data_IF_039805793839
#
_entry.id   IF_039805793839
#
_cell.length_a   1.000
_cell.length_b   1.000
_cell.length_c   1.000
_cell.angle_alpha   90.00
_cell.angle_beta   90.00
_cell.angle_gamma   90.00
#
_symmetry.space_group_name_H-M   'P 1'
#
loop_
_entity.id
_entity.type
_entity.pdbx_description
1 polymer ?
#
# COMPACT_ATOMS: atom_id res chain seq x y z
N UNK A 1 -30.67 -74.68 31.19
CA UNK A 1 -29.76 -74.25 31.33
C UNK A 1 -29.39 -72.27 31.39
N UNK A 2 -29.21 -72.16 32.79
CA UNK A 2 -28.62 -70.94 32.45
C UNK A 2 -26.91 -70.55 31.87
N UNK A 3 -26.96 -69.56 31.53
CA UNK A 3 -25.65 -68.71 31.93
C UNK A 3 -25.97 -67.44 31.60
N UNK A 4 -25.72 -66.46 32.44
CA UNK A 4 -25.89 -65.52 32.43
C UNK A 4 -24.77 -64.56 32.18
N UNK A 5 -24.10 -63.68 31.61
CA UNK A 5 -23.04 -62.71 31.58
C UNK A 5 -23.62 -61.34 31.62
N UNK A 6 -23.29 -60.58 32.54
CA UNK A 6 -23.18 -59.55 33.32
C UNK A 6 -22.23 -58.74 33.06
N UNK A 7 -21.81 -57.72 32.08
CA UNK A 7 -20.90 -56.85 32.31
C UNK A 7 -21.27 -55.28 31.58
N UNK A 8 -21.42 -54.42 32.91
CA UNK A 8 -21.27 -52.67 33.16
C UNK A 8 -22.10 -52.21 31.48
N UNK A 9 -22.69 -51.79 31.87
CA UNK A 9 -23.45 -50.09 31.66
C UNK A 9 -22.23 -48.91 31.61
N UNK A 10 -21.20 -48.38 31.11
CA UNK A 10 -20.80 -47.20 30.81
C UNK A 10 -21.22 -46.43 30.25
N UNK A 11 -21.80 -45.36 31.00
CA UNK A 11 -23.24 -44.36 30.66
C UNK A 11 -21.98 -43.36 30.65
N UNK A 12 -21.69 -42.88 29.37
CA UNK A 12 -20.40 -41.62 29.12
C UNK A 12 -21.47 -40.53 28.92
N UNK A 13 -22.28 -40.00 29.70
CA UNK A 13 -22.94 -38.46 29.52
C UNK A 13 -21.62 -37.63 29.01
N UNK A 14 -21.16 -38.06 27.61
CA UNK A 14 -20.58 -37.03 26.85
C UNK A 14 -21.46 -36.35 26.46
N UNK A 15 -21.45 -34.85 26.77
CA UNK A 15 -22.28 -33.95 25.56
C UNK A 15 -21.58 -33.80 24.55
N UNK A 16 -22.01 -34.47 23.26
CA UNK A 16 -21.80 -34.13 22.25
C UNK A 16 -21.66 -32.78 21.73
N UNK A 17 -20.66 -31.75 22.18
CA UNK A 17 -20.70 -30.61 21.29
C UNK A 17 -20.44 -31.31 19.56
N UNK A 18 -21.59 -31.25 18.89
CA UNK A 18 -21.40 -31.51 17.98
C UNK A 18 -21.17 -29.59 17.67
N UNK A 19 -19.69 -29.46 17.67
CA UNK A 19 -19.46 -28.21 17.12
C UNK A 19 -19.62 -28.48 15.44
N UNK A 20 -20.63 -26.67 15.23
CA UNK A 20 -20.72 -26.67 14.30
C UNK A 20 -19.25 -26.94 13.51
N UNK A 21 -18.92 -27.68 12.54
CA UNK A 21 -18.29 -27.60 11.67
C UNK A 21 -18.77 -26.41 10.38
N UNK A 22 -18.23 -25.30 10.90
CA UNK A 22 -19.00 -24.52 9.69
C UNK A 22 -17.84 -24.63 8.21
N UNK A 23 -18.73 -26.06 7.74
CA UNK A 23 -18.23 -25.80 6.73
C UNK A 23 -18.60 -25.25 5.36
N UNK A 24 -17.71 -24.10 5.82
CA UNK A 24 -17.64 -23.27 4.27
C UNK A 24 -17.00 -23.96 3.27
N UNK A 25 -17.99 -24.86 2.85
CA UNK A 25 -17.18 -25.37 1.43
C UNK A 25 -17.95 -24.37 0.21
N UNK A 26 -16.62 -23.06 0.14
CA UNK A 26 -16.91 -22.35 -0.88
C UNK A 26 -15.41 -21.97 -1.19
N UNK A 27 -14.70 -23.18 -2.13
CA UNK A 27 -13.72 -22.90 -2.84
C UNK A 27 -14.16 -22.28 -4.56
N UNK A 28 -14.71 -21.28 -4.10
CA UNK A 28 -14.72 -20.07 -5.15
C UNK A 28 -14.32 -18.33 -4.21
N UNK A 29 -13.24 -18.13 -5.00
CA UNK A 29 -12.49 -17.34 -4.18
C UNK A 29 -12.78 -16.03 -3.97
N UNK A 30 -14.41 -15.50 -4.32
CA UNK A 30 -15.37 -14.23 -3.91
C UNK A 30 -15.71 -14.45 -3.03
N UNK A 31 -16.06 -15.56 -2.42
CA UNK A 31 -16.84 -15.68 -1.18
C UNK A 31 -15.57 -15.66 -0.02
N UNK A 32 -13.94 -16.20 -0.67
CA UNK A 32 -13.19 -15.75 0.39
C UNK A 32 -13.05 -14.50 0.84
N UNK A 33 -12.28 -13.35 -0.27
CA UNK A 33 -12.14 -12.03 -0.21
C UNK A 33 -13.73 -11.58 -0.20
N UNK A 34 -14.57 -11.46 0.37
CA UNK A 34 -15.69 -10.47 0.95
C UNK A 34 -16.00 -10.91 2.60
N UNK A 35 -15.58 -12.44 2.64
CA UNK A 35 -15.28 -12.10 4.18
C UNK A 35 -14.32 -11.77 4.85
N UNK A 36 -13.08 -11.78 4.05
CA UNK A 36 -12.02 -11.03 4.40
C UNK A 36 -11.81 -9.79 4.89
N UNK A 37 -12.42 -9.12 3.27
CA UNK A 37 -12.53 -7.77 4.24
C UNK A 37 -13.82 -7.33 5.00
N UNK A 38 -14.62 -8.23 5.09
CA UNK A 38 -15.65 -7.84 6.66
C UNK A 38 -14.47 -8.29 7.76
N UNK A 39 -14.12 -9.20 8.14
CA UNK A 39 -13.16 -9.20 8.70
C UNK A 39 -12.16 -7.93 9.41
N UNK A 40 -11.73 -7.59 7.79
CA UNK A 40 -10.66 -6.63 8.01
C UNK A 40 -11.36 -5.05 8.73
N UNK A 41 -12.69 -4.96 7.86
CA UNK A 41 -13.81 -3.40 8.43
C UNK A 41 -13.51 -4.08 9.93
N UNK A 42 -14.25 -5.06 10.46
CA UNK A 42 -14.61 -5.11 12.04
C UNK A 42 -13.20 -5.00 12.82
N UNK A 43 -12.08 -5.60 12.26
CA UNK A 43 -10.85 -5.32 12.98
C UNK A 43 -10.56 -3.62 13.17
N UNK A 44 -10.67 -2.98 12.21
CA UNK A 44 -10.44 -1.76 11.55
C UNK A 44 -11.08 -1.08 13.08
N UNK A 45 -12.47 -1.19 13.14
CA UNK A 45 -13.45 -0.88 14.70
C UNK A 45 -12.57 -1.00 15.58
N UNK A 46 -11.76 -1.66 16.04
CA UNK A 46 -11.57 -1.82 17.90
C UNK A 46 -10.05 -1.64 17.53
N UNK A 47 -9.41 -0.54 16.72
CA UNK A 47 -8.28 0.21 16.88
C UNK A 47 -8.49 1.65 16.95
N UNK A 48 -7.68 2.68 17.26
CA UNK A 48 -7.79 3.84 17.45
C UNK A 48 -7.15 4.13 16.28
N UNK A 49 -7.64 5.37 15.72
CA UNK A 49 -6.89 6.36 14.20
C UNK A 49 -8.04 5.93 12.98
N UNK A 50 -8.00 5.98 11.87
CA UNK A 50 -8.55 6.13 10.73
C UNK A 50 -7.12 5.49 9.58
N UNK A 51 -7.81 4.27 8.77
CA UNK A 51 -7.13 3.72 7.92
C UNK A 51 -8.36 3.26 6.35
N UNK A 52 -7.69 4.17 5.54
CA UNK A 52 -8.45 3.82 4.56
C UNK A 52 -7.35 3.00 3.89
N UNK A 53 -8.31 1.79 2.89
CA UNK A 53 -7.25 1.19 2.31
C UNK A 53 -8.46 0.70 1.09
N UNK A 54 -7.45 0.30 -0.14
CA UNK A 54 -8.39 -0.44 -1.58
C UNK A 54 -7.62 -1.36 -1.77
N UNK A 55 -8.47 -2.50 -1.79
CA UNK A 55 -7.75 -3.68 -2.94
C UNK A 55 -8.81 -4.14 -4.20
N UNK A 56 -7.19 -4.09 -5.12
CA UNK A 56 -7.72 -4.60 -6.40
C UNK A 56 -7.28 -5.97 -6.90
N UNK A 57 -8.47 -6.85 -7.49
CA UNK A 57 -7.72 -7.78 -7.63
C UNK A 57 -7.64 -7.82 -9.58
N UNK A 58 -6.24 -7.69 -9.75
CA UNK A 58 -6.04 -7.41 -11.38
C UNK A 58 -6.46 -8.70 -12.01
N UNK A 59 -7.05 -10.19 -11.37
CA UNK A 59 -7.64 -10.70 -12.97
C UNK A 59 -8.57 -10.94 -13.03
N UNK A 60 -9.76 -10.64 -12.43
CA UNK A 60 -11.18 -10.39 -12.44
C UNK A 60 -11.47 -8.21 -12.76
N UNK A 61 -10.32 -7.54 -12.19
CA UNK A 61 -10.45 -5.89 -12.31
C UNK A 61 -11.86 -5.65 -10.83
N UNK A 62 -11.98 -6.64 -10.18
CA UNK A 62 -12.96 -6.45 -8.97
C UNK A 62 -12.13 -5.58 -7.92
N UNK A 63 -13.01 -4.61 -7.82
CA UNK A 63 -12.57 -3.40 -6.92
C UNK A 63 -12.84 -3.15 -5.54
N UNK A 64 -12.32 -3.21 -4.33
CA UNK A 64 -12.96 -2.82 -2.90
C UNK A 64 -12.56 -1.55 -2.48
N UNK A 65 -12.76 -0.38 -1.88
CA UNK A 65 -12.52 0.70 -1.10
C UNK A 65 -13.48 0.92 0.05
N UNK A 66 -12.69 0.99 1.01
CA UNK A 66 -13.70 1.11 2.63
C UNK A 66 -14.17 2.50 2.59
N UNK A 67 -14.61 2.77 3.50
CA UNK A 67 -15.26 3.95 3.83
C UNK A 67 -14.71 4.81 3.99
N UNK A 68 -13.24 4.95 4.64
CA UNK A 68 -12.21 5.83 4.28
C UNK A 68 -11.11 6.36 3.42
N UNK A 69 -11.92 5.33 2.27
CA UNK A 69 -11.01 5.51 1.09
C UNK A 69 -10.50 6.77 0.20
N UNK A 70 -11.46 7.42 0.76
CA UNK A 70 -11.42 9.00 0.12
C UNK A 70 -10.49 10.18 1.02
N UNK A 71 -10.22 9.88 2.60
CA UNK A 71 -10.02 10.35 3.67
C UNK A 71 -8.37 11.30 3.02
N UNK A 72 -8.05 12.29 3.30
CA UNK A 72 -6.79 12.85 3.10
C UNK A 72 -5.76 12.70 4.16
N UNK A 73 -4.91 11.69 3.82
CA UNK A 73 -3.93 11.07 4.98
C UNK A 73 -2.02 11.53 4.31
N UNK A 74 -1.86 11.80 5.63
CA UNK A 74 -0.36 11.86 5.03
C UNK A 74 0.35 11.12 3.87
N UNK A 75 1.03 11.86 2.62
CA UNK A 75 1.39 10.60 1.79
C UNK A 75 2.67 9.84 2.34
N UNK A 76 3.40 10.63 3.19
CA UNK A 76 4.67 10.34 4.04
C UNK A 76 5.50 10.04 2.28
N UNK A 77 6.27 8.63 2.46
CA UNK A 77 7.05 8.34 0.98
C UNK A 77 6.43 7.61 0.05
N UNK A 78 4.78 7.34 0.56
CA UNK A 78 4.37 6.79 -0.78
C UNK A 78 4.25 8.21 -2.25
N UNK A 79 4.27 9.17 -1.74
CA UNK A 79 4.62 10.20 -2.90
C UNK A 79 5.89 10.15 -4.08
N UNK A 80 6.97 9.21 -3.32
CA UNK A 80 7.98 9.04 -4.08
C UNK A 80 7.63 8.48 -5.36
N UNK A 81 6.58 7.10 -5.33
CA UNK A 81 6.19 6.63 -6.75
C UNK A 81 5.99 7.36 -7.67
N UNK A 82 4.80 8.75 -7.32
CA UNK A 82 4.06 9.57 -8.10
C UNK A 82 5.54 10.76 -9.08
N UNK A 83 6.84 10.45 -7.78
CA UNK A 83 7.87 11.26 -8.53
C UNK A 83 8.38 10.79 -9.34
N UNK A 84 8.62 9.68 -9.48
CA UNK A 84 9.46 8.37 -10.56
C UNK A 84 8.52 8.46 -11.85
N UNK A 85 6.77 7.90 -11.66
CA UNK A 85 6.09 8.06 -12.70
C UNK A 85 6.15 9.60 -13.05
N UNK A 86 6.38 10.29 -12.85
CA UNK A 86 6.24 12.09 -13.54
C UNK A 86 7.53 11.90 -14.27
N UNK A 87 8.69 11.66 -13.60
CA UNK A 87 9.78 12.12 -14.19
C UNK A 87 10.27 10.50 -15.57
N UNK A 88 9.45 9.51 -16.02
CA UNK A 88 9.96 8.97 -16.24
C UNK A 88 8.77 9.37 -17.59
N UNK A 89 7.46 9.67 -17.21
CA UNK A 89 6.30 9.88 -18.27
C UNK A 89 7.51 11.10 -18.97
N UNK A 90 7.46 12.32 -18.33
CA UNK A 90 7.85 13.49 -19.05
C UNK A 90 9.60 13.31 -19.91
N UNK A 91 10.32 12.23 -19.30
CA UNK A 91 11.75 11.96 -20.35
C UNK A 91 10.98 11.57 -21.32
N UNK A 92 9.93 10.64 -21.63
CA UNK A 92 9.37 9.79 -23.01
C UNK A 92 8.69 10.75 -23.63
N UNK A 93 8.26 11.94 -22.63
CA UNK A 93 7.49 13.31 -23.78
C UNK A 93 8.47 14.08 -24.39
N UNK A 94 9.65 13.51 -24.32
CA UNK A 94 11.01 14.35 -24.66
C UNK A 94 11.27 15.78 -23.57
N UNK A 95 10.31 16.02 -22.70
CA UNK A 95 10.05 17.54 -21.84
C UNK A 95 11.40 17.59 -21.19
N UNK A 96 12.52 16.09 -20.54
CA UNK A 96 12.90 16.54 -20.13
C UNK A 96 14.11 15.24 -20.08
N UNK A 97 15.25 15.19 -19.74
CA UNK A 97 16.36 13.91 -19.87
C UNK A 97 17.19 13.68 -18.43
N UNK A 98 16.75 12.38 -18.37
CA UNK A 98 17.00 11.46 -17.09
C UNK A 98 18.51 11.70 -17.27
N UNK A 99 19.66 11.34 -16.04
CA UNK A 99 20.74 11.12 -16.19
C UNK A 99 20.75 9.97 -15.63
N UNK A 100 22.03 9.13 -15.83
CA UNK A 100 22.27 7.77 -15.02
C UNK A 100 22.12 8.47 -13.20
N UNK A 101 22.63 9.22 -13.18
CA UNK A 101 22.70 9.73 -11.34
C UNK A 101 21.24 10.11 -11.11
N UNK A 102 20.48 10.73 -12.15
CA UNK A 102 18.96 10.53 -11.73
C UNK A 102 17.97 9.38 -11.50
N UNK A 103 18.67 7.98 -12.84
CA UNK A 103 18.32 6.98 -12.47
C UNK A 103 18.53 6.46 -11.50
N UNK A 104 19.81 6.54 -10.57
CA UNK A 104 19.99 5.97 -8.96
C UNK A 104 18.92 6.66 -8.06
N UNK A 105 18.95 7.87 -8.07
CA UNK A 105 17.99 8.49 -6.94
C UNK A 105 16.80 7.56 -7.15
N UNK A 106 16.26 7.65 -8.47
CA UNK A 106 15.12 7.03 -8.64
C UNK A 106 15.15 5.51 -7.87
N UNK A 107 16.13 4.96 -8.18
CA UNK A 107 16.35 3.42 -7.38
C UNK A 107 16.32 3.82 -5.53
N UNK A 108 16.92 4.67 -5.43
CA UNK A 108 17.21 5.23 -3.55
C UNK A 108 15.95 5.39 -3.25
N UNK A 109 14.92 5.98 -3.85
CA UNK A 109 14.06 6.48 -3.53
C UNK A 109 13.33 5.08 -3.13
N UNK A 110 12.94 4.21 -4.14
CA UNK A 110 11.87 3.20 -4.29
C UNK A 110 12.30 2.13 -3.35
N UNK A 111 13.84 1.98 -3.01
CA UNK A 111 13.92 0.79 -2.62
C UNK A 111 14.03 1.27 -0.90
N UNK A 112 14.60 2.47 -0.85
CA UNK A 112 15.33 2.83 0.70
C UNK A 112 14.33 3.81 1.19
N UNK A 113 13.48 4.10 0.32
CA UNK A 113 12.62 5.86 0.71
C UNK A 113 13.69 6.79 1.03
N UNK A 114 15.06 6.79 0.38
CA UNK A 114 16.00 7.91 0.35
C UNK A 114 15.03 9.59 0.43
N UNK A 115 15.24 9.91 1.24
CA UNK A 115 14.71 11.62 1.03
C UNK A 115 15.55 12.30 1.00
N UNK A 116 16.75 12.27 0.70
CA UNK A 116 18.32 13.25 -0.08
C UNK A 116 17.75 13.08 -1.30
N UNK A 117 17.28 11.52 -1.91
CA UNK A 117 17.48 11.47 -3.45
C UNK A 117 15.90 12.07 -3.77
N UNK A 118 15.03 12.02 -3.11
CA UNK A 118 13.18 12.88 -3.21
C UNK A 118 14.22 14.51 -3.33
N UNK A 119 14.30 14.84 -2.27
CA UNK A 119 15.01 16.34 -1.90
C UNK A 119 15.87 16.76 -3.49
N UNK A 120 16.54 15.99 -3.62
CA UNK A 120 17.81 15.84 -5.08
C UNK A 120 16.82 16.19 -6.43
N UNK A 121 15.45 15.07 -6.91
CA UNK A 121 15.13 15.43 -7.58
C UNK A 121 13.92 16.15 -7.84
N UNK A 122 12.99 16.55 -6.65
CA UNK A 122 12.50 17.19 -6.27
C UNK A 122 12.43 18.96 -6.77
N UNK A 123 13.81 19.18 -6.32
CA UNK A 123 14.73 20.41 -6.50
C UNK A 123 15.09 20.64 -8.28
N UNK A 124 15.62 19.82 -8.70
CA UNK A 124 16.35 19.40 -9.98
C UNK A 124 14.90 19.45 -10.93
N UNK A 125 14.10 18.97 -10.70
CA UNK A 125 12.56 18.55 -11.60
C UNK A 125 11.26 19.00 -11.46
N UNK A 126 11.16 20.02 -9.68
CA UNK A 126 10.31 20.82 -10.12
C UNK A 126 9.80 22.01 -10.47
N UNK A 127 10.98 22.55 -11.06
CA UNK A 127 10.77 23.71 -12.28
C UNK A 127 11.28 24.94 -11.11
N UNK A 128 11.06 26.44 -11.42
CA UNK A 128 11.40 27.30 -10.84
C UNK A 128 10.44 27.82 -9.56
N UNK A 129 8.99 27.05 -9.07
CA UNK A 129 8.44 27.38 -9.21
C UNK A 129 8.06 26.27 -7.94
N UNK A 130 8.74 25.30 -8.33
CA UNK A 130 8.58 24.06 -7.62
C UNK A 130 7.50 23.24 -7.79
N UNK A 131 6.26 23.69 -8.75
CA UNK A 131 5.07 22.89 -9.29
C UNK A 131 5.21 22.00 -9.86
N UNK A 132 6.31 21.73 -10.92
CA UNK A 132 5.96 20.74 -12.14
C UNK A 132 5.38 19.44 -11.66
N UNK A 133 6.18 18.98 -10.27
CA UNK A 133 5.19 17.51 -10.18
C UNK A 133 3.79 17.90 -9.62
N UNK A 134 3.35 18.80 -8.75
CA UNK A 134 2.19 18.56 -8.59
C UNK A 134 1.25 19.06 -9.69
N UNK A 135 1.61 19.23 -10.85
CA UNK A 135 1.19 20.19 -12.25
C UNK A 135 0.59 18.50 -12.79
N UNK A 136 1.73 17.86 -12.58
CA UNK A 136 1.68 16.43 -13.66
C UNK A 136 0.97 15.84 -12.70
N UNK A 137 0.99 15.39 -11.59
CA UNK A 137 0.33 14.53 -10.58
C UNK A 137 -1.48 14.07 -10.66
N UNK A 138 -1.68 14.62 -11.39
CA UNK A 138 -3.68 14.66 -11.93
C UNK A 138 -3.35 13.48 -13.07
N UNK A 139 -2.49 13.97 -13.83
CA UNK A 139 -2.45 13.04 -15.09
C UNK A 139 -2.12 11.02 -14.84
N UNK A 140 -1.76 11.61 -13.53
CA UNK A 140 -0.96 9.82 -13.25
C UNK A 140 -2.21 9.29 -12.21
N UNK A 141 -3.30 9.66 -12.14
CA UNK A 141 -4.72 9.72 -10.86
C UNK A 141 -4.27 10.14 -9.56
N UNK A 142 -3.61 10.93 -9.30
CA UNK A 142 -3.26 11.35 -8.20
C UNK A 142 -4.35 13.08 -8.26
N UNK A 143 -5.21 12.66 -8.51
CA UNK A 143 -6.37 14.32 -8.78
C UNK A 143 -6.69 14.96 -6.97
N UNK A 144 -6.75 13.94 -6.23
CA UNK A 144 -7.51 14.66 -4.43
C UNK A 144 -5.94 14.82 -3.94
N UNK A 145 -4.98 14.56 -4.67
CA UNK A 145 -3.72 15.12 -3.47
C UNK A 145 -4.02 16.47 -3.60
N UNK A 146 -3.34 17.36 -2.15
CA UNK A 146 -3.51 18.72 -1.94
C UNK A 146 -1.62 18.43 -1.24
N UNK A 147 -0.92 19.42 -1.98
CA UNK A 147 0.45 19.80 -0.91
C UNK A 147 -0.42 20.18 0.29
N UNK A 148 0.42 20.31 1.39
CA UNK A 148 0.31 21.45 2.62
C UNK A 148 1.53 22.33 3.05
N UNK A 149 1.11 23.45 3.54
CA UNK A 149 2.03 24.25 4.08
C UNK A 149 2.84 23.43 5.31
N UNK A 150 4.38 23.43 4.97
CA UNK A 150 5.04 22.62 5.57
C UNK A 150 6.38 23.67 6.58
N UNK A 151 6.96 22.96 7.30
CA UNK A 151 7.78 24.22 8.20
C UNK A 151 9.27 24.48 7.89
N UNK A 152 9.37 24.68 6.15
CA UNK A 152 10.08 25.51 5.79
C UNK A 152 9.94 26.45 4.11
N UNK A 153 10.75 26.61 3.38
CA UNK A 153 10.40 27.79 2.20
C UNK A 153 10.01 27.80 1.42
N UNK A 154 9.77 26.02 0.93
CA UNK A 154 9.55 25.68 -0.23
C UNK A 154 8.29 25.81 -0.19
N UNK A 155 7.54 25.46 -1.00
CA UNK A 155 6.12 25.57 -1.18
C UNK A 155 5.31 25.13 -2.40
N UNK A 156 5.16 24.21 -3.65
CA UNK A 156 5.30 22.52 -2.52
C UNK A 156 6.18 21.92 -2.61
N UNK A 157 6.40 21.47 -1.58
CA UNK A 157 7.59 20.31 -1.10
C UNK A 157 7.14 18.91 -1.02
N UNK A 158 8.10 17.82 -1.07
CA UNK A 158 7.95 16.37 -1.57
C UNK A 158 6.89 15.48 -0.28
N UNK A 159 7.71 16.02 0.93
CA UNK A 159 7.31 15.71 2.02
C UNK A 159 6.18 16.09 3.15
N UNK A 160 5.29 17.06 2.29
CA UNK A 160 4.30 18.30 2.67
C UNK A 160 3.46 17.57 1.85
N UNK A 161 2.97 16.73 1.57
CA UNK A 161 1.22 16.35 0.61
C UNK A 161 0.11 15.21 1.41
N UNK A 162 -0.46 15.79 1.42
CA UNK A 162 -1.73 14.79 1.64
C UNK A 162 -2.53 13.99 0.25
N UNK A 163 -3.15 13.17 0.19
CA UNK A 163 -3.83 11.95 -0.87
C UNK A 163 -4.40 11.41 0.00
N UNK A 164 -5.59 10.34 -1.13
CA UNK A 164 -6.95 9.62 -0.78
C UNK A 164 -5.88 8.23 -1.31
N UNK A 165 -6.24 6.99 -0.46
CA UNK A 165 -5.99 6.20 -0.22
C UNK A 165 -6.45 6.01 -2.35
N UNK A 166 -7.55 6.52 -2.45
CA UNK A 166 -7.99 6.23 -4.01
C UNK A 166 -7.21 6.93 -4.97
N UNK A 167 -6.29 8.09 -4.45
CA UNK A 167 -5.49 8.50 -5.59
C UNK A 167 -4.13 7.27 -5.46
N UNK A 168 -3.75 6.73 -4.30
CA UNK A 168 -2.80 5.79 -4.80
C UNK A 168 -2.72 4.47 -5.47
N UNK A 169 -4.59 3.88 -4.90
CA UNK A 169 -5.03 3.03 -6.62
C UNK A 169 -4.62 3.30 -7.51
N UNK A 170 -5.10 4.59 -7.78
CA UNK A 170 -5.24 5.15 -9.05
C UNK A 170 -3.62 5.27 -9.73
N UNK A 171 -2.61 5.73 -8.98
CA UNK A 171 -1.20 5.88 -9.29
C UNK A 171 -0.59 4.68 -9.78
N UNK A 172 -1.04 3.54 -8.71
CA UNK A 172 -0.74 2.34 -8.84
C UNK A 172 -1.61 1.49 -10.27
N UNK A 173 -2.41 1.65 -10.43
CA UNK A 173 -3.14 1.44 -11.72
C UNK A 173 -2.46 2.11 -13.10
N UNK A 174 -2.08 3.46 -13.17
CA UNK A 174 -1.13 4.06 -14.17
C UNK A 174 -0.10 3.48 -14.49
N UNK A 175 0.85 3.35 -13.32
CA UNK A 175 2.40 2.98 -13.52
C UNK A 175 1.88 1.43 -14.06
N UNK A 176 1.22 0.64 -13.62
CA UNK A 176 1.08 -0.68 -14.24
C UNK A 176 0.70 -1.13 -15.49
N UNK A 177 -0.04 0.07 -16.51
CA UNK A 177 -1.09 -0.24 -17.13
C UNK A 177 -0.80 1.05 -18.38
N UNK A 178 -0.37 2.10 -17.98
CA UNK A 178 0.04 3.11 -18.99
C UNK A 178 1.00 3.76 -18.98
N UNK A 179 2.41 3.54 -18.09
CA UNK A 179 3.68 3.73 -18.36
C UNK A 179 4.00 2.76 -19.76
N UNK A 180 5.04 3.01 -20.29
CA UNK A 180 5.91 2.57 -20.66
C UNK A 180 6.23 1.15 -20.40
N UNK A 181 6.08 0.10 -21.09
CA UNK A 181 6.65 -1.43 -20.40
C UNK A 181 7.98 -1.75 -19.83
N UNK A 182 8.77 -1.08 -20.57
CA UNK A 182 10.52 -1.19 -19.58
C UNK A 182 10.03 -0.30 -18.45
N UNK A 183 9.91 0.96 -18.58
CA UNK A 183 9.89 1.83 -17.51
C UNK A 183 8.77 1.10 -16.35
N UNK A 184 7.71 0.51 -16.47
CA UNK A 184 6.84 0.26 -15.04
C UNK A 184 7.92 -1.27 -15.03
N UNK A 185 8.08 -2.21 -15.55
CA UNK A 185 8.87 -3.26 -15.51
C UNK A 185 10.36 -3.09 -13.86
N UNK A 186 10.88 -1.92 -14.64
CA UNK A 186 11.67 -1.50 -13.54
C UNK A 186 11.27 -0.80 -12.31
N UNK A 187 10.69 -0.11 -12.72
CA UNK A 187 9.84 0.08 -11.31
C UNK A 187 9.27 -0.71 -10.40
N UNK A 188 8.61 -1.78 -10.83
CA UNK A 188 8.27 -3.06 -10.14
C UNK A 188 9.08 -3.75 -9.42
N UNK A 189 10.34 -4.09 -10.34
CA UNK A 189 11.27 -5.11 -10.04
C UNK A 189 12.10 -4.19 -8.78
N UNK A 190 12.09 -2.66 -8.75
CA UNK A 190 12.60 -2.14 -7.53
C UNK A 190 11.51 -1.74 -6.48
N UNK A 191 10.50 -1.77 -6.45
CA UNK A 191 9.17 -1.70 -5.54
C UNK A 191 9.43 -3.31 -4.87
N UNK A 192 9.77 -4.24 -5.22
CA UNK A 192 9.83 -5.71 -5.24
C UNK A 192 11.28 -5.54 -4.06
N UNK A 193 12.23 -5.25 -4.53
CA UNK A 193 13.50 -5.15 -3.71
C UNK A 193 13.77 -4.03 -2.72
N UNK A 194 12.36 -3.53 -2.00
CA UNK A 194 12.73 -2.75 -0.73
C UNK A 194 13.42 -3.16 -0.25
N UNK A 195 14.33 -1.96 0.69
CA UNK A 195 15.20 -2.89 2.21
C UNK A 195 14.56 -3.33 3.18
N UNK A 196 15.39 -3.81 4.16
CA UNK A 196 14.75 -4.63 5.27
C UNK A 196 13.85 -3.72 5.96
N UNK A 197 14.67 -3.19 5.98
CA UNK A 197 14.27 -1.35 7.16
C UNK A 197 12.70 -1.19 6.18
N UNK A 198 12.13 -0.86 5.35
CA UNK A 198 10.87 -1.24 4.40
C UNK A 198 9.81 -2.10 4.55
N UNK A 199 10.19 -2.95 5.02
CA UNK A 199 9.48 -4.20 4.92
C UNK A 199 8.85 -4.42 6.09
N UNK A 200 7.70 -3.59 6.30
CA UNK A 200 6.77 -3.62 7.51
C UNK A 200 5.81 -3.04 6.65
N UNK A 201 4.63 -3.17 7.51
CA UNK A 201 3.29 -2.73 6.74
C UNK A 201 2.90 -3.99 6.35
N UNK A 202 2.45 -3.92 4.97
CA UNK A 202 1.60 -5.21 4.25
C UNK A 202 2.75 -6.03 4.36
N UNK A 203 4.05 -5.69 4.35
CA UNK A 203 5.07 -6.57 4.29
C UNK A 203 5.28 -7.86 5.20
N UNK A 204 4.74 -7.36 6.42
CA UNK A 204 4.60 -7.58 7.74
C UNK A 204 3.40 -9.04 8.06
N UNK A 205 2.56 -9.20 7.23
CA UNK A 205 1.70 -9.43 6.65
C UNK A 205 2.29 -11.37 6.78
N UNK A 206 3.54 -11.73 6.40
CA UNK A 206 4.06 -13.15 6.66
C UNK A 206 4.41 -13.58 4.94
N UNK A 207 4.96 -14.65 4.80
CA UNK A 207 5.93 -15.35 4.06
C UNK A 207 4.47 -16.03 2.95
N UNK A 208 3.44 -16.53 3.71
CA UNK A 208 2.17 -17.10 3.07
C UNK A 208 1.85 -16.11 2.47
N UNK A 209 1.47 -14.99 2.36
CA UNK A 209 1.35 -13.79 1.38
C UNK A 209 2.45 -13.54 0.29
N UNK A 210 2.89 -14.21 -0.50
CA UNK A 210 3.81 -14.02 -1.59
C UNK A 210 3.04 -13.01 -2.43
N UNK A 211 3.32 -11.15 -2.53
CA UNK A 211 2.54 -10.58 -3.30
C UNK A 211 4.12 -9.64 -3.91
N UNK A 212 3.45 -9.76 -5.12
CA UNK A 212 4.98 -9.27 -6.04
C UNK A 212 5.24 -7.54 -5.98
N UNK A 213 4.47 -6.71 -5.25
CA UNK A 213 5.16 -5.26 -4.79
C UNK A 213 4.27 -4.59 -3.92
N UNK A 214 4.99 -4.19 -2.83
CA UNK A 214 4.33 -3.94 -1.90
C UNK A 214 5.36 -2.60 -0.99
N UNK A 215 4.98 -1.38 -0.91
CA UNK A 215 5.52 -0.56 -0.49
C UNK A 215 5.10 0.19 0.93
N UNK A 216 5.56 0.52 1.73
CA UNK A 216 5.06 1.37 3.20
C UNK A 216 5.69 2.85 3.13
N UNK A 217 5.25 3.78 4.17
CA UNK A 217 5.95 5.05 4.62
C UNK A 217 5.23 5.51 5.76
N UNK A 218 6.39 5.76 6.75
CA UNK A 218 6.33 5.90 8.29
C UNK A 218 6.28 7.93 8.50
N UNK A 219 5.86 8.39 9.29
CA UNK A 219 6.19 9.89 9.49
C UNK A 219 6.11 9.66 11.09
N UNK A 220 7.41 10.34 11.45
CA UNK A 220 7.87 10.73 13.07
C UNK A 220 6.88 11.83 13.46
N UNK A 221 7.02 12.72 14.51
CA UNK A 221 6.68 13.55 15.03
C UNK A 221 8.34 14.37 15.39
N UNK A 222 8.40 15.84 15.06
CA UNK A 222 9.42 16.18 15.45
C UNK A 222 9.67 16.52 16.78
N UNK A 223 10.52 16.86 17.31
CA UNK A 223 10.58 16.28 18.76
C UNK A 223 10.24 17.30 19.66
N UNK A 224 10.21 16.62 20.61
CA UNK A 224 8.95 17.07 21.87
C UNK A 224 7.96 16.77 22.61
N UNK A 225 7.34 15.33 22.45
CA UNK A 225 6.46 14.68 23.24
C UNK A 225 6.90 12.94 23.44
N UNK A 226 7.66 12.36 24.26
CA UNK A 226 7.82 10.91 24.48
C UNK A 226 6.61 10.19 24.40
N UNK A 227 6.31 10.10 22.96
CA UNK A 227 4.61 8.92 23.19
C UNK A 227 5.12 8.99 21.24
N UNK A 228 5.54 7.95 20.77
CA UNK A 228 5.44 7.08 19.69
C UNK A 228 4.20 6.83 19.24
N UNK A 229 3.65 7.81 18.23
CA UNK A 229 2.41 7.24 17.41
C UNK A 229 2.92 6.95 15.86
N UNK A 230 3.16 6.09 15.77
CA UNK A 230 2.77 5.25 14.51
C UNK A 230 1.26 4.98 13.64
N UNK A 231 1.39 6.41 12.40
CA UNK A 231 0.79 6.28 12.15
C UNK A 231 1.05 5.68 10.29
N UNK A 232 0.51 4.72 10.25
CA UNK A 232 0.76 3.91 9.60
C UNK A 232 0.01 4.56 7.91
N UNK A 233 1.12 5.17 7.37
CA UNK A 233 0.65 6.28 6.24
C UNK A 233 -0.34 5.23 5.01
N UNK A 234 -1.15 5.60 4.17
CA UNK A 234 -2.14 4.47 3.21
C UNK A 234 -1.20 3.99 2.28
N UNK A 235 -1.61 2.38 3.21
CA UNK A 235 -0.66 0.91 2.18
C UNK A 235 -1.72 0.56 0.91
N UNK A 236 -1.30 0.44 -0.01
CA UNK A 236 -1.69 -0.16 -1.02
C UNK A 236 -1.48 -1.70 -0.97
N UNK A 237 -1.95 -2.48 -1.59
CA UNK A 237 -1.93 -3.97 -1.69
C UNK A 237 -2.65 -4.54 -2.90
N UNK A 238 -1.07 -5.50 -3.70
CA UNK A 238 -1.76 -5.93 -5.41
C UNK A 238 -1.48 -7.10 -5.13
N UNK A 239 -2.31 -7.93 -5.74
CA UNK A 239 -2.23 -8.93 -5.62
C UNK A 239 -2.36 -9.67 -6.98
N UNK A 240 -0.70 -10.05 -7.79
CA UNK A 240 0.12 -10.28 -9.29
C UNK A 240 -0.67 -11.80 -9.33
N UNK A 241 -0.97 -11.57 -11.01
CA UNK A 241 -0.49 -13.17 -11.75
C UNK A 241 0.80 -13.47 -12.14
N UNK A 242 1.35 -14.57 -11.61
CA UNK A 242 2.36 -14.96 -11.56
C UNK A 242 3.10 -15.09 -13.65
#
# INVERSE_FOLDING_TARGET
MRVLRVAAVVLALGLGMVTPQAMADCAATGCDLRSRIAAADAYLTSRPGTVGYVLRDRVTGTRYANHNANQMIWTASTIKLAMVVDLLTRERAGALRLSGGDRQLMVDMLRNSDNDAADALWARYGGPDHKAFNAGFPRYGMTDLRPQPGFGDVFPYWGFQKSTTNDLDRLMNYALTQLNPADAAAVVSEMQRVSGEQQWGVWGAGPSMSLATRTDGRRNRAAGSSTPWASPGPTSVTRWPS
#
